data_IF_389209279121
#
_entry.id   IF_389209279121
#
_cell.length_a   1.000
_cell.length_b   1.000
_cell.length_c   1.000
_cell.angle_alpha   90.00
_cell.angle_beta   90.00
_cell.angle_gamma   90.00
#
_symmetry.space_group_name_H-M   'P 1'
#
loop_
_entity.id
_entity.type
_entity.pdbx_description
1 polymer ?
#
# COMPACT_ATOMS: atom_id res chain seq x y z
N UNK A 1 35.35 8.39 -6.10
CA UNK A 1 34.70 9.89 -6.14
C UNK A 1 33.31 9.96 -5.55
N UNK A 2 34.15 11.30 -3.87
CA UNK A 2 32.94 11.11 -3.27
C UNK A 2 31.28 11.48 -3.44
N UNK A 3 31.15 10.78 -2.63
CA UNK A 3 29.03 10.84 -2.50
C UNK A 3 28.83 12.36 -2.21
N UNK A 4 28.64 12.73 -3.62
CA UNK A 4 27.48 13.94 -3.55
C UNK A 4 26.16 13.88 -3.09
N UNK A 5 25.70 13.60 -1.99
CA UNK A 5 24.34 14.01 -1.57
C UNK A 5 23.40 13.42 -2.68
N UNK A 6 23.18 11.79 -2.95
CA UNK A 6 22.08 11.45 -3.85
C UNK A 6 20.94 11.82 -3.45
N UNK A 7 20.38 12.52 -2.25
CA UNK A 7 19.24 13.13 -1.45
C UNK A 7 19.01 13.82 -0.97
N UNK A 8 17.76 14.56 -1.41
CA UNK A 8 17.67 16.09 -0.71
C UNK A 8 16.86 15.68 -0.42
N UNK A 9 16.50 16.99 0.62
CA UNK A 9 15.28 17.35 1.63
C UNK A 9 14.76 18.89 1.37
N UNK A 10 13.51 19.23 0.86
CA UNK A 10 12.90 20.14 1.02
C UNK A 10 11.45 20.07 1.01
N UNK A 11 11.41 21.66 0.71
CA UNK A 11 9.42 21.55 1.15
C UNK A 11 8.68 21.65 -0.57
N UNK A 12 7.55 20.72 -0.21
CA UNK A 12 6.51 20.22 -1.27
C UNK A 12 6.21 21.71 -1.94
N UNK A 13 6.21 21.60 -3.14
CA UNK A 13 6.17 22.62 -4.01
C UNK A 13 4.47 23.09 -3.67
N UNK A 14 4.26 24.40 -3.63
CA UNK A 14 3.03 25.09 -3.28
C UNK A 14 2.02 24.73 -4.45
N UNK A 15 2.50 24.73 -5.20
CA UNK A 15 0.99 24.11 -6.66
C UNK A 15 0.92 23.10 -6.46
N UNK A 16 1.38 22.18 -5.67
CA UNK A 16 0.90 20.62 -6.03
C UNK A 16 -0.63 20.70 -4.77
N UNK A 17 -0.90 22.00 -3.91
CA UNK A 17 -1.71 22.07 -2.82
C UNK A 17 -2.99 22.02 -3.44
N UNK A 18 -3.30 22.43 -4.97
CA UNK A 18 -4.61 22.54 -5.58
C UNK A 18 -5.83 21.29 -5.33
N UNK A 19 -6.69 21.85 -4.51
CA UNK A 19 -8.13 21.50 -4.06
C UNK A 19 -9.05 21.70 -5.30
N UNK A 20 -10.00 21.21 -6.04
CA UNK A 20 -9.78 19.97 -6.22
C UNK A 20 -8.63 19.39 -7.20
N UNK A 21 -7.62 18.28 -6.65
CA UNK A 21 -6.32 17.60 -7.76
C UNK A 21 -7.09 17.42 -8.99
N UNK A 22 -6.32 17.60 -9.67
CA UNK A 22 -6.79 17.08 -11.56
C UNK A 22 -7.30 15.34 -11.39
N UNK A 23 -8.16 15.20 -12.25
CA UNK A 23 -8.76 14.13 -12.44
C UNK A 23 -7.75 13.12 -13.23
N UNK A 24 -6.50 14.02 -14.13
CA UNK A 24 -5.45 13.18 -15.01
C UNK A 24 -4.38 12.81 -14.47
N UNK A 25 -3.88 11.64 -14.89
CA UNK A 25 -3.92 10.71 -15.42
C UNK A 25 -5.20 9.98 -15.06
N UNK A 26 -5.68 8.85 -16.24
CA UNK A 26 -7.01 7.92 -15.68
C UNK A 26 -5.79 6.88 -15.23
N UNK A 27 -6.18 6.32 -13.75
CA UNK A 27 -5.83 5.29 -13.58
C UNK A 27 -5.29 4.13 -14.13
N UNK A 28 -4.15 3.69 -14.62
CA UNK A 28 -3.40 2.25 -15.20
C UNK A 28 -4.10 0.89 -14.41
N UNK A 29 -4.51 0.26 -15.32
CA UNK A 29 -5.16 -1.60 -14.97
C UNK A 29 -3.94 -2.05 -15.41
N UNK A 30 -3.68 -3.02 -14.65
CA UNK A 30 -2.75 -3.97 -14.99
C UNK A 30 -3.03 -4.44 -16.37
N UNK A 31 -1.60 -4.82 -16.90
CA UNK A 31 -1.94 -5.18 -17.98
C UNK A 31 -1.83 -7.20 -17.97
N UNK A 32 -3.18 -7.35 -19.38
CA UNK A 32 -3.25 -8.84 -19.27
C UNK A 32 -1.97 -9.76 -18.61
N UNK A 33 -2.25 -10.56 -18.37
CA UNK A 33 -1.25 -11.63 -18.26
C UNK A 33 -1.99 -13.11 -17.93
N UNK A 34 -1.44 -14.27 -18.25
CA UNK A 34 -1.10 -16.08 -18.02
C UNK A 34 -1.93 -16.19 -16.58
N UNK A 35 -2.89 -16.98 -16.84
CA UNK A 35 -3.65 -16.88 -15.24
C UNK A 35 -2.82 -17.97 -14.88
N UNK A 36 -2.55 -17.29 -13.13
CA UNK A 36 -1.89 -18.00 -12.11
C UNK A 36 -2.29 -17.98 -10.93
N UNK A 37 -2.27 -18.63 -9.74
CA UNK A 37 -2.44 -19.01 -8.57
C UNK A 37 -2.21 -17.22 -7.67
N UNK A 38 -1.54 -16.73 -8.38
CA UNK A 38 -1.06 -15.61 -8.25
C UNK A 38 -1.45 -14.06 -8.82
N UNK A 39 -2.37 -14.49 -9.84
CA UNK A 39 -3.11 -13.36 -11.11
C UNK A 39 -4.11 -14.77 -11.62
N UNK A 40 -5.26 -14.59 -10.67
CA UNK A 40 -6.47 -15.95 -11.34
C UNK A 40 -7.70 -15.58 -12.64
N UNK A 41 -6.97 -13.73 -12.62
CA UNK A 41 -8.35 -13.36 -13.48
C UNK A 41 -7.19 -12.07 -14.14
N UNK A 42 -7.85 -11.66 -15.36
CA UNK A 42 -7.42 -9.91 -16.02
C UNK A 42 -8.50 -9.20 -15.31
N UNK A 43 -8.26 -8.21 -15.05
CA UNK A 43 -8.89 -6.82 -14.91
C UNK A 43 -9.22 -5.89 -16.15
N UNK A 44 -9.87 -5.91 -16.37
CA UNK A 44 -10.66 -4.93 -17.88
C UNK A 44 -9.83 -3.47 -16.92
N UNK A 45 -9.86 -2.73 -18.10
CA UNK A 45 -9.69 -1.34 -17.76
C UNK A 45 -10.92 -0.22 -17.51
N UNK A 46 -11.92 -0.39 -18.40
CA UNK A 46 -13.03 -0.20 -17.92
C UNK A 46 -13.69 -0.33 -16.59
N UNK A 47 -13.80 -1.45 -16.08
CA UNK A 47 -14.30 -1.67 -14.75
C UNK A 47 -13.65 -1.23 -13.97
N UNK A 48 -11.75 -1.62 -13.79
CA UNK A 48 -10.62 -0.52 -13.13
C UNK A 48 -10.65 0.56 -12.87
N UNK A 49 -11.29 1.64 -13.81
CA UNK A 49 -11.84 2.88 -13.79
C UNK A 49 -12.92 3.17 -13.53
N UNK A 50 -14.27 2.40 -13.38
CA UNK A 50 -15.17 2.38 -12.62
C UNK A 50 -15.32 2.72 -11.71
N UNK A 51 -15.10 1.44 -10.99
CA UNK A 51 -14.60 1.02 -9.31
C UNK A 51 -13.55 2.35 -8.86
N UNK A 52 -12.80 2.99 -9.83
CA UNK A 52 -12.13 4.03 -8.96
C UNK A 52 -12.84 5.35 -9.26
N UNK A 53 -13.88 5.39 -9.97
CA UNK A 53 -14.81 6.99 -9.71
C UNK A 53 -15.19 7.30 -8.31
N UNK A 54 -14.84 8.55 -8.02
CA UNK A 54 -15.45 9.37 -6.59
C UNK A 54 -16.35 8.63 -6.53
N UNK A 55 -17.75 8.82 -6.93
CA UNK A 55 -19.40 8.18 -6.76
C UNK A 55 -18.74 6.94 -6.10
N UNK A 56 -18.21 6.37 -6.27
CA UNK A 56 -18.42 4.62 -5.75
C UNK A 56 -17.90 4.90 -4.62
N UNK A 57 -16.77 4.83 -3.96
CA UNK A 57 -16.52 4.87 -2.24
C UNK A 57 -17.03 6.10 -1.35
N UNK A 58 -17.53 7.36 -2.15
CA UNK A 58 -18.66 8.07 -1.29
C UNK A 58 -19.88 7.47 -0.96
N UNK A 59 -20.68 7.54 -2.25
CA UNK A 59 -21.93 6.59 -1.78
C UNK A 59 -21.58 5.08 -1.16
N UNK A 60 -21.21 4.61 -0.88
CA UNK A 60 -20.99 3.03 -0.23
C UNK A 60 -20.34 3.90 1.42
N UNK A 61 -19.68 4.42 1.47
CA UNK A 61 -18.82 4.80 2.86
C UNK A 61 -20.43 5.71 3.37
N UNK A 62 -21.31 6.44 3.01
CA UNK A 62 -22.25 7.01 3.53
C UNK A 62 -23.24 6.55 3.45
N UNK A 63 -23.58 5.26 2.64
CA UNK A 63 -24.66 4.77 2.80
C UNK A 63 -24.60 3.57 3.98
N UNK A 64 -23.49 3.19 4.28
CA UNK A 64 -22.65 2.46 5.26
C UNK A 64 -22.38 2.74 6.49
N UNK A 65 -22.50 4.02 6.72
CA UNK A 65 -22.51 5.13 7.79
C UNK A 65 -23.59 5.88 8.40
N UNK A 66 -24.87 5.72 7.63
CA UNK A 66 -25.78 5.87 7.50
C UNK A 66 -26.55 4.34 8.07
N UNK A 67 -26.68 3.71 7.62
CA UNK A 67 -26.74 2.11 8.01
C UNK A 67 -26.43 1.89 9.68
N UNK A 68 -25.46 2.28 9.68
CA UNK A 68 -24.80 1.80 10.99
C UNK A 68 -25.52 2.31 11.82
N UNK A 69 -25.74 3.71 12.03
CA UNK A 69 -26.41 4.34 12.63
C UNK A 69 -27.59 4.02 13.10
N UNK A 70 -28.28 4.16 12.05
CA UNK A 70 -29.67 3.45 11.81
C UNK A 70 -30.41 2.08 12.95
N UNK A 71 -29.08 1.20 12.57
CA UNK A 71 -29.08 -0.60 12.91
C UNK A 71 -28.78 0.00 14.29
N UNK A 72 -27.67 0.80 14.56
CA UNK A 72 -27.38 1.07 15.91
C UNK A 72 -28.28 1.20 16.99
N UNK A 73 -29.24 2.23 16.83
CA UNK A 73 -30.21 2.54 17.30
C UNK A 73 -31.96 1.48 16.91
N UNK A 74 -31.57 0.95 16.16
CA UNK A 74 -32.53 -0.32 15.97
C UNK A 74 -31.96 -1.71 17.37
N UNK A 75 -30.93 -1.71 16.95
CA UNK A 75 -30.33 -2.65 18.31
C UNK A 75 -30.40 -2.07 19.85
N UNK A 76 -30.47 -0.84 19.62
CA UNK A 76 -30.84 -0.20 21.27
C UNK A 76 -32.09 -0.13 21.91
N UNK A 77 -32.85 0.16 20.45
CA UNK A 77 -34.51 -0.42 21.02
C UNK A 77 -35.16 -2.01 21.43
N UNK A 78 -34.08 -2.33 20.78
CA UNK A 78 -34.41 -3.85 21.01
C UNK A 78 -34.16 -4.63 22.58
N UNK A 79 -32.81 -3.72 23.12
CA UNK A 79 -32.47 -3.85 24.42
C UNK A 79 -31.27 -4.67 23.95
N UNK A 80 -30.68 -4.64 22.91
CA UNK A 80 -29.62 -5.30 22.38
C UNK A 80 -29.73 -6.98 22.43
N UNK A 81 -30.60 -7.48 21.85
CA UNK A 81 -30.91 -8.67 22.21
C UNK A 81 -30.38 -8.94 20.43
N UNK A 82 -30.06 -10.34 20.15
CA UNK A 82 -29.11 -10.68 18.95
C UNK A 82 -30.59 -11.31 17.92
N UNK A 83 -30.22 -10.85 16.85
CA UNK A 83 -31.00 -11.36 15.71
C UNK A 83 -31.56 -12.86 15.31
N UNK A 84 -32.73 -12.99 15.06
CA UNK A 84 -33.39 -14.64 15.09
C UNK A 84 -32.22 -15.34 13.74
N UNK A 85 -31.49 -14.25 12.75
CA UNK A 85 -30.50 -14.85 11.94
C UNK A 85 -28.98 -15.61 12.56
N UNK A 86 -28.69 -14.56 13.65
CA UNK A 86 -27.36 -15.01 14.33
C UNK A 86 -27.43 -15.83 15.23
N UNK A 87 -28.67 -16.63 15.50
CA UNK A 87 -28.49 -18.00 16.25
C UNK A 87 -28.71 -18.89 15.12
N UNK A 88 -28.34 -18.87 13.90
CA UNK A 88 -28.55 -20.28 13.29
C UNK A 88 -27.01 -20.98 12.80
N UNK A 89 -27.10 -22.09 12.88
CA UNK A 89 -25.68 -22.97 12.20
C UNK A 89 -25.21 -22.20 10.92
N UNK A 90 -26.03 -21.36 10.26
CA UNK A 90 -25.74 -20.97 8.84
C UNK A 90 -25.13 -19.79 9.28
N UNK A 91 -25.55 -18.93 10.08
CA UNK A 91 -24.91 -17.65 10.32
C UNK A 91 -23.64 -18.13 10.93
N UNK A 92 -23.55 -19.22 12.05
CA UNK A 92 -22.05 -19.45 12.70
C UNK A 92 -21.18 -20.12 11.53
N UNK A 93 -21.44 -21.00 9.97
CA UNK A 93 -21.11 -21.31 8.88
C UNK A 93 -20.77 -19.85 8.70
N UNK A 94 -21.28 -19.22 8.14
CA UNK A 94 -20.95 -17.98 7.65
C UNK A 94 -20.10 -17.03 7.76
N UNK A 95 -20.10 -16.61 9.72
CA UNK A 95 -18.97 -15.98 10.20
C UNK A 95 -17.39 -16.60 10.16
N UNK A 96 -17.27 -18.09 10.34
CA UNK A 96 -16.35 -19.09 10.55
C UNK A 96 -15.59 -18.64 8.78
N UNK A 97 -16.61 -19.12 7.49
CA UNK A 97 -15.68 -19.28 6.56
C UNK A 97 -15.76 -17.78 6.15
N UNK A 98 -16.02 -16.63 6.52
CA UNK A 98 -16.25 -15.22 5.94
C UNK A 98 -14.58 -14.69 6.53
N UNK A 99 -14.16 -15.20 8.09
CA UNK A 99 -12.63 -14.86 8.98
C UNK A 99 -11.50 -16.07 7.84
N UNK A 100 -11.83 -16.77 7.57
CA UNK A 100 -11.17 -17.85 6.97
C UNK A 100 -11.12 -17.22 5.36
N UNK A 101 -11.62 -16.88 4.89
CA UNK A 101 -11.67 -16.33 3.38
C UNK A 101 -10.54 -14.82 3.80
N UNK A 102 -10.98 -14.18 4.70
CA UNK A 102 -10.32 -13.07 4.70
C UNK A 102 -9.11 -13.24 5.33
N UNK A 103 -8.65 -14.14 6.08
CA UNK A 103 -7.69 -14.62 6.69
C UNK A 103 -6.51 -15.16 5.04
N UNK A 104 -6.95 -16.04 4.38
CA UNK A 104 -6.29 -16.52 3.38
C UNK A 104 -6.35 -15.17 1.91
N UNK A 105 -7.11 -14.61 2.04
CA UNK A 105 -7.14 -13.55 1.11
C UNK A 105 -6.09 -12.51 1.20
N UNK A 106 -5.75 -12.45 2.39
CA UNK A 106 -4.87 -11.18 3.11
C UNK A 106 -3.56 -11.91 2.86
N UNK A 107 -3.27 -13.04 3.53
CA UNK A 107 -2.15 -13.96 2.93
C UNK A 107 -1.98 -13.77 1.85
N UNK A 108 -2.41 -14.38 1.19
CA UNK A 108 -2.03 -13.82 -0.75
C UNK A 108 -1.78 -12.61 -1.33
N UNK A 109 -2.46 -11.90 -0.68
CA UNK A 109 -1.99 -10.67 -1.09
C UNK A 109 -0.84 -9.98 -0.57
N UNK A 110 -0.66 -10.57 0.66
CA UNK A 110 0.63 -10.17 1.20
C UNK A 110 1.89 -10.83 0.35
N UNK A 111 1.73 -12.14 0.02
CA UNK A 111 2.50 -12.89 -0.82
C UNK A 111 2.64 -12.33 -1.79
N UNK A 112 1.48 -11.87 -2.72
CA UNK A 112 1.91 -11.20 -3.84
C UNK A 112 2.48 -10.01 -4.14
N UNK A 113 2.47 -9.03 -2.97
CA UNK A 113 3.01 -7.89 -3.06
C UNK A 113 4.47 -7.80 -2.33
N UNK A 114 4.81 -8.89 -1.83
CA UNK A 114 6.45 -9.40 -1.16
C UNK A 114 6.86 -9.78 -2.41
N UNK A 115 6.53 -10.76 -3.22
CA UNK A 115 7.21 -10.95 -4.39
C UNK A 115 7.27 -9.72 -5.23
N UNK A 116 6.38 -8.88 -5.17
CA UNK A 116 6.19 -7.54 -6.36
C UNK A 116 7.23 -6.41 -6.16
N UNK A 117 7.66 -6.48 -4.66
CA UNK A 117 8.84 -5.36 -3.93
C UNK A 117 10.15 -6.35 -4.22
N UNK A 118 9.85 -7.42 -4.12
CA UNK A 118 11.15 -8.10 -4.82
C UNK A 118 11.46 -8.50 -6.10
N UNK A 119 10.86 -7.63 -6.74
CA UNK A 119 11.26 -7.09 -8.34
C UNK A 119 11.24 -6.30 -8.60
N UNK A 120 10.70 -5.46 -8.18
CA UNK A 120 10.74 -3.92 -8.35
C UNK A 120 11.75 -3.13 -7.68
N UNK A 121 11.90 -3.33 -6.63
CA UNK A 121 12.40 -2.72 -5.12
C UNK A 121 14.59 -2.84 -5.59
N UNK A 122 14.93 -1.96 -6.25
CA UNK A 122 16.33 -1.46 -6.24
C UNK A 122 17.10 -1.58 -4.71
N UNK A 123 17.46 -2.78 -4.40
CA UNK A 123 18.76 -3.10 -3.54
C UNK A 123 19.76 -1.64 -2.76
N UNK A 124 19.17 -1.04 -1.72
CA UNK A 124 20.24 0.33 -1.60
C UNK A 124 22.28 -0.10 -1.66
N UNK A 125 22.46 -0.89 -1.63
CA UNK A 125 23.68 -1.59 -2.11
C UNK A 125 24.14 -2.30 -3.43
N UNK A 126 22.92 -1.59 -4.52
CA UNK A 126 23.49 -1.47 -5.65
C UNK A 126 24.48 -0.85 -6.17
N UNK A 127 24.72 -0.56 -7.97
CA UNK A 127 25.99 0.26 -8.37
C UNK A 127 25.39 1.85 -8.37
N UNK A 128 24.37 1.96 -8.61
CA UNK A 128 23.40 3.17 -8.68
C UNK A 128 23.07 3.77 -7.17
N UNK A 129 23.22 3.05 -6.15
CA UNK A 129 23.40 3.59 -4.66
C UNK A 129 21.88 3.73 -4.35
N UNK A 130 22.06 4.63 -3.07
CA UNK A 130 20.63 4.89 -2.20
C UNK A 130 19.60 5.73 -3.49
N UNK A 131 20.15 5.96 -4.27
CA UNK A 131 19.30 7.31 -5.41
C UNK A 131 18.26 6.15 -6.12
N UNK A 132 18.67 4.76 -6.48
CA UNK A 132 17.91 3.90 -7.55
C UNK A 132 17.05 3.38 -6.52
N UNK A 133 16.96 3.30 -5.21
CA UNK A 133 16.19 2.44 -4.56
C UNK A 133 14.88 3.58 -4.20
N UNK A 134 15.67 4.82 -3.92
CA UNK A 134 14.55 5.85 -3.58
C UNK A 134 13.59 6.35 -4.96
N UNK A 135 14.35 6.20 -6.31
CA UNK A 135 13.56 5.76 -7.37
C UNK A 135 12.65 4.84 -7.67
N UNK A 136 12.88 3.87 -7.26
CA UNK A 136 12.30 2.39 -6.73
C UNK A 136 11.02 2.83 -5.90
N UNK A 137 11.38 3.37 -4.90
CA UNK A 137 9.84 3.77 -4.09
C UNK A 137 9.21 4.82 -4.39
N UNK A 138 9.81 6.02 -4.96
CA UNK A 138 8.47 6.77 -5.20
C UNK A 138 8.12 7.17 -7.08
N UNK A 139 8.47 6.01 -7.86
CA UNK A 139 8.13 6.27 -9.39
C UNK A 139 7.80 4.92 -9.29
N UNK A 140 6.39 4.74 -9.32
CA UNK A 140 5.75 3.56 -9.46
C UNK A 140 5.37 2.90 -11.29
N UNK A 141 5.76 4.01 -12.47
CA UNK A 141 5.78 3.81 -13.23
C UNK A 141 6.85 3.73 -14.07
N UNK A 142 6.76 3.14 -15.91
CA UNK A 142 7.97 2.89 -16.66
C UNK A 142 8.98 1.71 -16.30
N UNK A 143 9.73 1.66 -17.08
CA UNK A 143 10.89 0.77 -17.34
C UNK A 143 11.88 0.59 -15.92
N UNK A 144 12.58 -0.30 -15.29
CA UNK A 144 13.28 -0.53 -14.52
C UNK A 144 14.55 0.34 -14.46
N UNK A 145 15.36 1.12 -13.80
CA UNK A 145 16.73 2.02 -13.97
C UNK A 145 16.32 2.58 -13.46
N UNK A 146 17.34 3.55 -13.41
CA UNK A 146 17.30 5.05 -12.53
C UNK A 146 17.70 6.04 -13.91
N UNK A 147 16.33 6.49 -13.56
CA UNK A 147 16.12 7.90 -14.65
C UNK A 147 14.84 7.50 -15.87
N UNK A 148 14.68 6.20 -15.55
CA UNK A 148 13.88 5.69 -16.52
C UNK A 148 12.40 5.47 -16.71
N UNK A 149 11.89 6.33 -15.37
CA UNK A 149 10.60 6.23 -14.57
C UNK A 149 9.75 6.63 -15.44
N UNK A 150 8.29 6.96 -15.42
CA UNK A 150 7.48 7.41 -16.82
C UNK A 150 6.83 8.27 -15.79
N UNK A 151 6.41 9.44 -15.39
CA UNK A 151 5.59 10.01 -14.80
C UNK A 151 4.91 11.10 -15.63
N UNK A 152 3.67 11.53 -14.78
CA UNK A 152 2.59 12.59 -15.64
C UNK A 152 2.99 13.80 -15.11
N UNK A 153 2.87 14.70 -16.22
CA UNK A 153 3.20 16.09 -16.41
C UNK A 153 1.89 16.80 -16.15
N UNK A 154 1.15 17.28 -15.33
CA UNK A 154 0.01 18.09 -15.26
C UNK A 154 -0.26 19.23 -16.59
N UNK A 155 0.96 20.02 -16.35
CA UNK A 155 0.42 21.13 -16.86
C UNK A 155 1.06 20.68 -18.78
N UNK A 156 1.51 20.13 -19.07
CA UNK A 156 2.15 19.42 -20.33
C UNK A 156 0.63 18.26 -20.76
N UNK A 157 -0.45 17.59 -19.80
CA UNK A 157 -0.74 16.53 -19.96
C UNK A 157 -0.77 15.59 -20.40
N UNK A 158 0.96 15.39 -20.01
CA UNK A 158 1.27 13.97 -21.05
C UNK A 158 2.05 12.67 -19.97
N UNK A 159 2.57 11.90 -20.74
CA UNK A 159 3.73 11.42 -19.68
C UNK A 159 4.86 11.36 -20.21
N UNK A 160 6.04 11.66 -19.23
CA UNK A 160 7.51 12.13 -19.51
C UNK A 160 8.06 10.64 -18.90
N UNK A 161 9.32 10.95 -19.42
CA UNK A 161 10.51 10.05 -19.15
C UNK A 161 11.72 10.76 -19.25
N UNK A 162 12.79 10.83 -18.06
CA UNK A 162 14.24 11.45 -18.43
C UNK A 162 15.34 10.95 -19.19
N UNK A 163 15.40 9.48 -19.28
CA UNK A 163 15.73 8.74 -20.40
C UNK A 163 15.19 8.70 -22.03
N UNK A 164 14.34 9.15 -22.38
CA UNK A 164 13.65 9.30 -23.93
C UNK A 164 12.71 7.72 -23.66
N UNK A 165 12.94 6.40 -23.00
CA UNK A 165 12.27 5.81 -23.21
C UNK A 165 10.40 5.92 -22.09
N UNK A 166 9.68 6.27 -23.22
CA UNK A 166 8.22 6.52 -22.73
C UNK A 166 7.45 5.25 -23.11
N UNK A 167 7.40 4.53 -21.72
CA UNK A 167 6.16 3.12 -21.39
C UNK A 167 5.87 3.35 -20.45
N UNK A 168 4.92 3.83 -19.55
CA UNK A 168 4.46 4.03 -18.39
C UNK A 168 3.37 2.64 -18.22
N UNK A 169 3.02 1.81 -19.13
CA UNK A 169 3.11 0.70 -18.86
C UNK A 169 3.49 -0.74 -18.86
N UNK A 170 5.07 -0.06 -18.95
CA UNK A 170 6.29 -1.63 -19.13
C UNK A 170 6.34 -1.94 -17.48
N UNK A 171 6.41 -3.08 -17.72
CA UNK A 171 7.12 -4.15 -16.61
C UNK A 171 8.35 -3.02 -15.92
N UNK A 172 8.85 -3.81 -14.45
CA UNK A 172 9.97 -3.27 -13.69
C UNK A 172 10.23 -2.58 -12.88
N UNK A 173 8.55 -2.04 -12.36
CA UNK A 173 8.27 -1.11 -11.20
C UNK A 173 7.14 -1.14 -11.01
N UNK A 174 6.67 -1.18 -9.23
CA UNK A 174 6.18 -1.45 -8.26
C UNK A 174 4.35 -1.58 -9.00
N UNK A 175 3.99 -0.25 -9.57
CA UNK A 175 2.75 -0.71 -10.27
C UNK A 175 2.32 -1.53 -11.04
N UNK A 176 2.97 -1.64 -12.09
CA UNK A 176 2.93 -2.65 -13.13
C UNK A 176 3.39 -4.14 -12.80
N UNK A 177 4.15 -4.05 -11.80
CA UNK A 177 5.03 -5.33 -11.58
C UNK A 177 3.46 -6.22 -10.18
N UNK A 178 2.80 -5.58 -9.72
CA UNK A 178 1.54 -5.84 -9.33
C UNK A 178 1.30 -5.49 -8.40
N UNK A 179 1.38 -3.78 -7.72
CA UNK A 179 0.44 -3.18 -7.33
C UNK A 179 -0.62 -2.72 -7.72
N UNK A 180 -0.67 -2.31 -8.76
CA UNK A 180 -2.11 -2.13 -9.77
C UNK A 180 -3.14 -3.40 -9.65
N UNK A 181 -2.69 -4.55 -9.73
CA UNK A 181 -3.42 -5.57 -9.42
C UNK A 181 -3.95 -6.27 -7.84
N UNK A 182 -2.85 -6.03 -7.15
CA UNK A 182 -3.24 -6.64 -5.70
C UNK A 182 -3.70 -5.22 -5.07
N UNK A 183 -3.40 -4.43 -5.35
CA UNK A 183 -3.60 -2.87 -4.63
C UNK A 183 -5.45 -2.49 -5.07
N UNK A 184 -5.70 -2.59 -6.18
CA UNK A 184 -7.04 -2.37 -6.75
C UNK A 184 -8.01 -4.13 -6.00
N UNK A 185 -7.95 -5.00 -5.65
CA UNK A 185 -8.53 -6.25 -5.22
C UNK A 185 -8.60 -5.31 -3.92
N UNK A 186 -7.84 -5.43 -3.01
CA UNK A 186 -7.09 -4.62 -1.59
C UNK A 186 -8.12 -3.44 -1.32
N UNK A 187 -8.30 -2.76 -3.01
CA UNK A 187 -9.53 -1.80 -2.31
C UNK A 187 -10.84 -2.30 -2.45
N UNK A 188 -11.18 -3.19 -2.81
CA UNK A 188 -12.46 -4.18 -3.50
C UNK A 188 -12.40 -4.49 -2.15
N UNK A 189 -11.98 -4.96 -1.55
CA UNK A 189 -11.67 -5.79 0.04
C UNK A 189 -12.11 -5.14 1.07
N UNK A 190 -11.78 -3.65 0.86
CA UNK A 190 -12.73 -2.47 1.76
C UNK A 190 -13.75 -2.70 1.95
N UNK A 191 -14.63 -2.39 0.98
CA UNK A 191 -16.14 -2.83 0.66
C UNK A 191 -16.77 -3.79 1.29
N UNK A 192 -15.88 -4.99 1.00
CA UNK A 192 -16.40 -6.45 1.72
C UNK A 192 -16.41 -6.62 3.41
N UNK A 193 -14.98 -5.80 3.88
CA UNK A 193 -14.86 -5.72 5.14
C UNK A 193 -15.65 -5.07 6.11
N UNK A 194 -17.09 -4.31 5.42
CA UNK A 194 -17.85 -3.72 6.00
C UNK A 194 -18.92 -4.79 6.89
N UNK A 195 -18.93 -6.35 5.82
CA UNK A 195 -19.66 -7.32 6.47
C UNK A 195 -18.84 -7.70 8.03
N UNK A 196 -18.01 -7.54 8.58
CA UNK A 196 -17.51 -7.31 9.88
C UNK A 196 -18.23 -6.85 10.83
N UNK A 197 -18.61 -5.38 10.74
CA UNK A 197 -19.91 -4.82 10.98
C UNK A 197 -21.00 -5.39 10.90
N UNK A 198 -21.65 -5.61 10.28
CA UNK A 198 -22.89 -6.40 10.05
C UNK A 198 -22.53 -7.48 10.90
N UNK A 199 -21.77 -8.20 10.88
CA UNK A 199 -21.83 -9.30 12.05
C UNK A 199 -21.96 -9.65 13.37
N UNK A 200 -21.39 -7.92 13.94
CA UNK A 200 -21.60 -6.91 15.42
C UNK A 200 -22.90 -7.06 15.65
N UNK A 201 -23.27 -6.10 14.45
CA UNK A 201 -24.90 -5.75 14.50
C UNK A 201 -25.92 -6.90 14.73
N UNK A 202 -25.72 -7.45 13.79
CA UNK A 202 -26.81 -9.08 14.04
C UNK A 202 -26.47 -9.47 15.28
N UNK A 203 -25.69 -9.73 15.60
CA UNK A 203 -25.22 -10.25 16.90
C UNK A 203 -26.27 -9.14 17.74
N UNK A 204 -26.80 -8.25 17.82
CA UNK A 204 -27.36 -7.84 18.87
C UNK A 204 -26.02 -6.50 19.34
N UNK A 205 -25.42 -6.00 18.96
CA UNK A 205 -24.50 -5.71 19.66
C UNK A 205 -24.64 -4.37 18.87
N UNK A 206 -23.84 -3.24 19.34
CA UNK A 206 -23.85 -1.90 18.69
C UNK A 206 -22.43 -2.29 18.16
N UNK A 207 -22.15 -1.53 16.62
CA UNK A 207 -20.81 -0.95 15.96
C UNK A 207 -20.31 0.18 16.76
N UNK A 208 -19.28 0.21 17.21
CA UNK A 208 -18.35 1.24 17.24
C UNK A 208 -18.31 2.47 16.67
N UNK A 209 -18.02 3.74 17.16
CA UNK A 209 -17.58 5.16 16.55
C UNK A 209 -15.90 4.52 15.64
N UNK A 210 -15.46 3.88 16.08
CA UNK A 210 -14.25 4.05 15.62
C UNK A 210 -14.30 2.67 14.49
N UNK A 211 -15.09 1.32 15.02
CA UNK A 211 -15.22 0.59 13.43
C UNK A 211 -15.67 1.02 12.70
N UNK A 212 -16.69 2.25 12.69
CA UNK A 212 -17.15 2.51 11.63
C UNK A 212 -16.39 3.75 10.91
N UNK A 213 -15.47 4.45 11.77
CA UNK A 213 -14.77 5.91 11.48
C UNK A 213 -13.60 4.99 10.75
N UNK A 214 -12.78 3.91 11.24
CA UNK A 214 -11.92 3.03 10.17
C UNK A 214 -12.44 2.45 8.74
N UNK A 215 -13.70 1.89 8.89
CA UNK A 215 -14.26 1.34 7.55
C UNK A 215 -14.79 2.39 6.33
N UNK A 216 -15.30 3.31 6.96
CA UNK A 216 -15.50 4.28 5.87
C UNK A 216 -14.47 5.11 5.33
N UNK A 217 -13.37 5.68 6.29
CA UNK A 217 -12.08 6.29 5.98
C UNK A 217 -11.10 5.58 5.57
N UNK A 218 -11.30 4.30 5.41
CA UNK A 218 -10.42 3.12 4.61
C UNK A 218 -10.68 3.06 3.23
N UNK A 219 -12.09 3.03 2.88
CA UNK A 219 -12.43 3.17 1.44
C UNK A 219 -12.16 4.38 0.85
N UNK A 220 -12.50 5.55 1.33
CA UNK A 220 -11.54 6.65 0.81
C UNK A 220 -10.40 6.77 0.48
N UNK A 221 -9.51 6.50 1.73
CA UNK A 221 -8.21 6.93 1.73
C UNK A 221 -7.20 5.58 0.69
N UNK A 222 -7.85 4.50 0.37
CA UNK A 222 -7.59 3.47 -0.30
C UNK A 222 -8.10 4.09 -1.79
N UNK A 223 -9.31 4.67 -2.21
CA UNK A 223 -9.79 5.08 -3.00
C UNK A 223 -8.54 5.96 -3.64
N UNK A 224 -8.16 6.60 -2.71
CA UNK A 224 -7.26 7.69 -3.25
C UNK A 224 -5.86 8.37 -3.80
N UNK A 225 -5.38 6.88 -2.75
CA UNK A 225 -4.08 5.87 -2.75
C UNK A 225 -4.44 5.55 -4.32
N UNK A 226 -4.81 4.45 -4.83
CA UNK A 226 -5.05 3.92 -6.17
C UNK A 226 -5.43 5.12 -7.28
N UNK A 227 -6.77 5.82 -7.02
CA UNK A 227 -6.72 6.32 -8.43
C UNK A 227 -5.96 7.74 -8.70
N UNK A 228 -5.22 8.03 -7.59
CA UNK A 228 -3.98 9.07 -8.07
C UNK A 228 -2.76 8.28 -8.18
N UNK A 229 -2.31 7.22 -8.22
CA UNK A 229 -1.15 6.67 -8.64
C UNK A 229 -0.28 6.44 -7.42
N UNK A 230 -0.63 6.99 -6.10
CA UNK A 230 0.38 7.57 -4.84
C UNK A 230 1.20 6.63 -4.47
N UNK A 231 2.49 6.52 -4.80
CA UNK A 231 3.57 5.81 -4.12
C UNK A 231 3.33 4.87 -2.90
N UNK A 232 3.35 5.81 -2.08
CA UNK A 232 2.80 5.13 0.14
C UNK A 232 1.97 4.30 -0.48
N UNK A 233 1.23 4.03 -1.27
CA UNK A 233 -0.60 3.49 -1.46
C UNK A 233 0.31 1.52 -0.97
N UNK A 234 1.67 1.19 -1.40
CA UNK A 234 2.23 -0.09 -1.85
C UNK A 234 2.10 -0.49 0.07
N UNK A 235 2.58 0.57 0.84
CA UNK A 235 2.87 -0.06 2.34
C UNK A 235 1.59 -0.18 2.74
N UNK A 236 0.37 0.61 2.45
CA UNK A 236 -0.57 0.52 2.92
C UNK A 236 -1.13 -0.98 2.86
N UNK A 237 -1.00 -1.72 1.38
CA UNK A 237 -1.45 -3.06 0.87
C UNK A 237 -1.04 -4.00 1.45
N UNK A 238 0.56 -3.94 1.57
CA UNK A 238 1.29 -4.77 1.75
C UNK A 238 1.41 -5.54 3.60
N UNK A 239 1.40 -3.89 4.26
CA UNK A 239 1.98 -4.22 5.90
C UNK A 239 -0.01 -4.87 6.42
N UNK A 240 -0.72 -4.30 5.87
CA UNK A 240 -2.17 -4.31 6.28
C UNK A 240 -2.43 -5.40 5.88
N UNK A 241 -2.51 -6.05 4.89
CA UNK A 241 -2.63 -7.28 4.25
C UNK A 241 -1.67 -8.35 5.65
N UNK A 242 -0.59 -8.02 5.81
CA UNK A 242 0.12 -9.24 6.82
C UNK A 242 -0.44 -9.04 8.13
N UNK A 243 -1.22 -7.65 8.55
CA UNK A 243 -1.63 -7.90 10.03
C UNK A 243 -3.06 -8.24 10.08
N UNK A 244 -3.57 -8.04 8.65
CA UNK A 244 -4.96 -8.50 8.61
C UNK A 244 -4.81 -10.12 8.56
N UNK A 245 -4.06 -10.67 7.76
CA UNK A 245 -4.07 -12.29 7.77
C UNK A 245 -3.96 -12.51 9.01
N UNK A 246 -2.80 -12.20 10.11
CA UNK A 246 -2.78 -12.63 11.48
C UNK A 246 -4.08 -12.40 12.30
N UNK A 247 -4.46 -10.81 12.34
CA UNK A 247 -6.14 -10.70 13.30
C UNK A 247 -7.21 -11.20 12.23
N UNK A 248 -6.88 -12.37 11.71
CA UNK A 248 -8.43 -12.44 10.88
C UNK A 248 -8.09 -14.38 10.87
N UNK A 249 -6.97 -14.67 11.12
CA UNK A 249 -6.65 -16.12 11.37
C UNK A 249 -6.50 -16.29 13.58
N UNK A 250 -6.84 -15.37 13.92
CA UNK A 250 -6.92 -15.09 15.22
C UNK A 250 -8.34 -15.05 15.78
N UNK A 251 -9.35 -14.19 14.86
CA UNK A 251 -10.75 -14.69 15.01
C UNK A 251 -11.03 -15.94 14.69
N UNK A 252 -10.72 -16.49 13.61
CA UNK A 252 -10.51 -17.83 13.31
C UNK A 252 -10.46 -18.59 14.44
N UNK A 253 -9.23 -18.59 15.09
CA UNK A 253 -9.02 -19.66 16.49
C UNK A 253 -9.85 -19.58 17.36
N UNK A 254 -10.20 -18.22 17.54
CA UNK A 254 -11.33 -17.56 18.89
C UNK A 254 -12.79 -18.70 18.58
N UNK A 255 -13.36 -18.29 17.16
CA UNK A 255 -14.50 -19.03 16.38
C UNK A 255 -14.23 -20.44 16.54
N UNK A 256 -13.10 -20.89 16.32
CA UNK A 256 -13.10 -22.59 16.90
C UNK A 256 -12.71 -22.90 18.29
N UNK A 257 -13.04 -21.50 19.39
CA UNK A 257 -13.31 -21.57 20.92
C UNK A 257 -11.31 -22.50 21.41
N UNK A 258 -11.07 -21.98 20.50
CA UNK A 258 -9.34 -22.21 20.82
C UNK A 258 -8.35 -21.21 21.63
N UNK A 259 -8.37 -21.56 22.70
CA UNK A 259 -7.99 -20.67 23.70
C UNK A 259 -6.37 -19.66 23.31
N UNK A 260 -6.63 -18.49 22.67
CA UNK A 260 -5.24 -17.97 22.36
C UNK A 260 -4.86 -17.60 23.56
N UNK A 261 -3.23 -17.38 23.94
CA UNK A 261 -2.66 -16.63 24.74
C UNK A 261 -2.97 -14.67 24.70
N UNK A 262 -3.12 -14.90 26.14
CA UNK A 262 -3.94 -12.77 25.73
C UNK A 262 -2.06 -11.71 25.13
N UNK A 263 -1.20 -12.41 25.28
CA UNK A 263 0.78 -12.06 24.75
C UNK A 263 -0.19 -11.53 22.96
N UNK A 264 -0.10 -12.95 22.23
CA UNK A 264 -0.94 -12.48 20.90
C UNK A 264 -1.64 -10.91 20.77
N UNK A 265 -2.69 -11.50 21.44
CA UNK A 265 -3.62 -10.21 21.29
C UNK A 265 -2.89 -9.01 21.39
N UNK A 266 -2.26 -8.88 22.95
CA UNK A 266 -1.28 -7.57 23.11
C UNK A 266 -0.24 -6.94 21.91
N UNK A 267 0.21 -8.08 21.64
CA UNK A 267 0.98 -8.11 20.19
C UNK A 267 0.34 -7.90 19.00
N UNK A 268 -0.43 -8.15 18.63
CA UNK A 268 -1.67 -7.85 17.08
C UNK A 268 -2.03 -6.25 17.54
N UNK A 269 -2.77 -5.56 18.69
CA UNK A 269 -3.07 -4.24 19.02
C UNK A 269 -1.16 -3.33 18.78
N UNK A 270 -0.46 -4.01 19.45
CA UNK A 270 1.00 -3.33 18.81
C UNK A 270 0.91 -3.04 17.31
N UNK A 271 0.95 -3.92 16.94
CA UNK A 271 1.56 -4.26 15.35
C UNK A 271 0.84 -3.00 14.57
N UNK A 272 -0.54 -2.93 14.87
CA UNK A 272 -1.76 -2.31 14.16
C UNK A 272 -1.29 -0.87 14.42
N UNK A 273 -1.16 -0.44 15.89
CA UNK A 273 -0.77 0.66 16.14
C UNK A 273 1.03 1.04 15.54
N UNK A 274 1.64 0.12 15.34
CA UNK A 274 2.75 0.61 14.82
C UNK A 274 3.17 0.80 13.25
N UNK A 275 1.76 -0.13 12.54
CA UNK A 275 1.33 0.25 11.04
C UNK A 275 0.96 1.64 10.86
N UNK A 276 0.48 2.01 11.87
CA UNK A 276 -0.27 3.60 11.28
C UNK A 276 0.49 4.84 11.91
N UNK A 277 2.10 4.94 12.76
CA UNK A 277 2.89 5.69 12.91
C UNK A 277 3.88 5.61 11.98
N UNK A 278 4.28 4.06 11.40
CA UNK A 278 5.21 4.11 9.97
C UNK A 278 4.17 4.56 9.09
N UNK A 279 3.42 3.69 8.57
CA UNK A 279 2.69 3.95 7.27
C UNK A 279 2.14 5.74 7.26
N UNK A 280 2.21 6.51 8.50
CA UNK A 280 1.50 7.80 8.16
C UNK A 280 2.76 8.86 8.24
N UNK A 281 4.12 7.86 8.81
CA UNK A 281 5.48 8.66 8.33
C UNK A 281 6.12 8.97 7.18
N UNK A 282 5.71 7.50 6.57
CA UNK A 282 6.32 7.29 5.52
C UNK A 282 5.68 7.60 4.37
N UNK A 283 3.94 8.12 4.33
CA UNK A 283 3.36 8.81 3.52
C UNK A 283 3.83 10.05 3.38
N UNK A 284 3.93 10.71 4.89
CA UNK A 284 4.31 12.05 4.73
C UNK A 284 5.78 12.40 4.26
N UNK A 285 6.79 11.40 4.57
CA UNK A 285 8.27 11.80 3.96
C UNK A 285 8.25 11.55 2.37
N UNK A 286 7.52 11.40 1.74
CA UNK A 286 7.45 11.43 -0.06
C UNK A 286 7.46 12.81 -0.46
N UNK A 287 6.85 13.24 0.47
CA UNK A 287 6.43 14.99 0.38
C UNK A 287 7.45 15.89 0.55
N UNK A 288 8.32 15.21 0.87
CA UNK A 288 9.48 16.08 1.35
C UNK A 288 10.76 15.75 0.54
N UNK A 289 11.16 14.34 0.22
CA UNK A 289 12.58 13.75 -0.31
C UNK A 289 12.03 14.13 -2.52
N UNK A 290 13.44 14.25 -2.42
CA UNK A 290 14.15 15.03 -3.93
C UNK A 290 15.20 13.40 -3.67
N UNK A 291 15.64 13.31 -5.10
CA UNK A 291 16.57 12.32 -5.38
C UNK A 291 17.05 12.90 -6.23
N UNK A 292 18.81 12.86 -6.77
CA UNK A 292 19.17 13.04 -8.43
C UNK A 292 19.49 12.06 -9.10
N UNK A 293 19.07 11.85 -9.98
CA UNK A 293 18.89 10.94 -11.38
C UNK A 293 20.20 11.90 -12.04
N UNK A 294 21.15 10.47 -12.69
CA UNK A 294 21.80 10.91 -14.07
C UNK A 294 21.39 10.97 -15.38
N UNK A 295 21.14 12.02 -16.12
CA UNK A 295 20.77 11.91 -17.00
C UNK A 295 22.25 12.60 -18.57
N UNK A 296 22.06 11.42 -19.24
CA UNK A 296 22.86 11.80 -20.78
C UNK A 296 22.22 12.32 -21.85
N UNK A 297 22.66 13.56 -21.75
CA UNK A 297 22.12 14.51 -23.07
C UNK A 297 22.71 14.08 -24.12
N UNK A 298 22.73 13.42 -25.74
CA UNK A 298 23.15 13.56 -26.20
C UNK A 298 23.47 15.10 -27.46
N UNK A 299 24.61 15.70 -27.30
CA UNK A 299 24.84 16.31 -28.17
C UNK A 299 25.08 16.54 -30.00
N UNK A 300 24.73 17.15 -30.61
CA UNK A 300 25.20 16.61 -32.16
C UNK A 300 26.00 17.80 -32.37
N UNK A 301 27.83 17.68 -32.44
CA UNK A 301 28.40 19.14 -32.89
C UNK A 301 29.18 17.99 -34.21
N UNK A 302 28.49 19.49 -34.89
CA UNK A 302 29.36 19.42 -36.44
C UNK A 302 30.58 20.07 -36.26
N UNK A 303 31.61 19.01 -36.45
CA UNK A 303 33.47 19.79 -36.45
C UNK A 303 33.73 19.63 -38.00
N UNK A 304 34.30 20.32 -38.08
CA UNK A 304 34.97 20.51 -39.91
C UNK A 304 36.29 19.24 -40.09
N UNK A 305 35.82 18.78 -41.09
CA UNK A 305 36.59 17.47 -40.93
C UNK A 305 38.12 17.51 -41.61
N UNK A 306 39.07 17.60 -40.22
CA UNK A 306 40.31 18.14 -40.38
C UNK A 306 41.02 17.17 -41.29
N UNK A 307 41.68 17.69 -42.50
CA UNK A 307 41.73 17.10 -44.02
C UNK A 307 43.14 16.54 -43.28
N UNK A 308 43.36 15.38 -42.98
CA UNK A 308 44.82 14.73 -42.81
C UNK A 308 45.42 14.53 -43.89
N UNK A 309 46.30 15.82 -44.26
CA UNK A 309 47.59 15.95 -45.58
C UNK A 309 48.52 15.30 -45.30
N UNK A 310 48.62 13.34 -45.01
CA UNK A 310 49.92 13.09 -45.16
C UNK A 310 50.72 13.79 -45.88
N UNK A 311 51.95 13.91 -45.45
CA UNK A 311 52.73 14.88 -46.59
C UNK A 311 52.96 13.63 -47.46
N UNK A 312 52.63 14.40 -48.78
CA UNK A 312 53.04 13.25 -49.87
C UNK A 312 54.64 12.63 -50.16
N UNK A 313 54.58 11.35 -50.55
CA UNK A 313 55.96 10.70 -50.31
C UNK A 313 56.54 11.19 -51.58
N UNK A 314 57.54 11.46 -51.03
CA UNK A 314 58.77 12.14 -52.25
C UNK A 314 58.86 11.35 -53.32
N UNK A 315 58.21 11.16 -54.29
CA UNK A 315 58.39 10.46 -55.64
C UNK A 315 59.95 11.10 -56.30
N UNK A 316 60.72 10.11 -56.37
CA UNK A 316 61.74 10.40 -56.78
C UNK A 316 61.90 10.50 -58.51
N UNK A 317 62.54 11.25 -59.22
CA UNK A 317 62.27 11.79 -60.94
C UNK A 317 63.03 10.44 -61.43
N UNK A 318 61.64 9.37 -62.36
CA UNK A 318 61.60 8.41 -63.13
C UNK A 318 62.93 9.61 -64.74
N UNK A 319 63.53 8.86 -65.55
CA UNK A 319 64.43 9.65 -66.41
C UNK A 319 63.69 9.35 -67.94
N UNK A 320 62.05 8.65 -67.40
CA UNK A 320 61.48 8.76 -68.88
C UNK A 320 60.25 10.18 -69.06
N UNK A 321 60.62 10.93 -68.63
CA UNK A 321 59.75 12.03 -68.72
C UNK A 321 60.32 13.20 -69.21
N UNK A 322 61.60 13.05 -69.24
CA UNK A 322 62.25 14.40 -70.20
C UNK A 322 62.01 14.42 -71.63
N UNK A 323 62.24 13.13 -72.07
CA UNK A 323 62.60 12.92 -73.67
C UNK A 323 60.91 13.40 -74.09
N UNK A 324 59.74 12.79 -73.27
CA UNK A 324 58.45 13.00 -73.92
C UNK A 324 57.91 14.96 -73.95
N UNK A 325 58.57 15.45 -73.58
CA UNK A 325 58.60 17.04 -73.01
C UNK A 325 59.36 17.97 -73.85
N UNK A 326 60.35 17.23 -74.70
CA UNK A 326 61.54 17.73 -75.46
C UNK A 326 60.86 17.18 -77.15
N UNK A 327 60.16 16.49 -76.94
CA UNK A 327 59.07 16.01 -78.44
C UNK A 327 57.94 16.88 -78.50
N UNK A 328 57.29 17.60 -77.53
CA UNK A 328 56.35 18.33 -77.74
C UNK A 328 56.70 19.87 -77.85
N UNK A 329 58.07 20.16 -77.69
CA UNK A 329 58.54 21.48 -77.87
C UNK A 329 59.07 21.58 -79.03
N UNK A 330 59.04 20.46 -80.20
CA UNK A 330 59.77 20.52 -81.66
C UNK A 330 58.77 20.46 -82.62
N UNK A 331 57.32 19.72 -82.50
CA UNK A 331 56.31 19.70 -83.61
C UNK A 331 55.35 20.92 -83.06
N UNK A 332 55.51 21.79 -83.45
CA UNK A 332 53.94 22.67 -83.44
C UNK A 332 53.22 22.54 -83.81
N UNK A 333 52.29 22.00 -83.20
CA UNK A 333 50.86 22.35 -83.57
C UNK A 333 50.03 22.95 -81.93
N UNK A 334 49.08 23.97 -83.41
CA UNK A 334 47.97 24.62 -81.72
C UNK A 334 47.15 23.82 -81.62
N UNK A 335 46.74 23.86 -80.07
CA UNK A 335 45.46 23.41 -80.04
C UNK A 335 45.02 23.75 -78.47
N UNK A 336 44.26 24.78 -78.54
CA UNK A 336 43.81 25.62 -77.67
C UNK A 336 42.64 24.41 -76.97
N UNK A 337 43.45 24.26 -75.67
CA UNK A 337 42.16 22.95 -74.88
C UNK A 337 41.34 24.45 -74.13
N UNK A 338 40.47 24.29 -73.72
CA UNK A 338 39.52 25.49 -72.88
C UNK A 338 39.60 24.55 -71.19
N UNK A 339 40.35 25.63 -70.12
CA UNK A 339 40.63 25.41 -68.97
C UNK A 339 39.54 25.09 -68.43
N UNK A 340 39.41 23.75 -67.82
CA UNK A 340 38.45 23.47 -67.45
C UNK A 340 38.57 23.64 -65.61
N UNK A 341 37.25 24.40 -65.18
CA UNK A 341 37.49 24.75 -63.59
C UNK A 341 38.02 24.08 -62.54
N UNK A 342 38.57 23.84 -62.10
CA UNK A 342 39.25 22.95 -60.49
C UNK A 342 37.78 22.34 -59.88
N UNK A 343 37.31 21.55 -59.34
CA UNK A 343 36.40 21.23 -58.64
C UNK A 343 36.78 21.93 -57.20
N UNK A 344 35.37 22.71 -56.86
CA UNK A 344 34.85 23.33 -56.18
C UNK A 344 35.17 22.14 -54.56
N UNK A 345 36.18 22.28 -53.59
CA UNK A 345 36.47 21.16 -52.93
C UNK A 345 35.35 21.61 -51.39
N UNK A 346 34.28 20.95 -51.85
CA UNK A 346 33.05 21.51 -50.41
C UNK A 346 33.33 21.05 -49.10
N UNK A 347 33.70 22.11 -47.99
CA UNK A 347 33.89 21.55 -46.58
C UNK A 347 33.22 20.30 -46.25
N UNK A 348 33.66 18.98 -45.82
CA UNK A 348 33.10 18.12 -45.27
C UNK A 348 33.09 18.48 -43.75
N UNK A 349 32.07 18.22 -43.00
CA UNK A 349 31.71 18.29 -42.19
C UNK A 349 31.16 16.69 -41.63
N UNK A 350 32.23 16.60 -40.19
CA UNK A 350 31.78 15.32 -39.21
C UNK A 350 30.69 15.64 -38.26
N UNK A 351 29.68 14.83 -38.20
CA UNK A 351 28.70 15.25 -37.48
C UNK A 351 29.15 14.01 -36.20
N UNK A 352 29.25 14.69 -35.39
CA UNK A 352 30.20 13.92 -33.39
C UNK A 352 28.53 14.57 -32.97
N UNK A 353 28.39 13.02 -32.50
CA UNK A 353 27.31 12.77 -31.05
C UNK A 353 28.36 13.03 -29.79
N UNK A 354 28.28 13.79 -28.73
CA UNK A 354 28.61 13.82 -27.54
C UNK A 354 27.58 14.11 -26.65
N UNK A 355 27.78 12.73 -25.70
CA UNK A 355 27.03 12.56 -24.60
C UNK A 355 27.60 13.37 -23.45
N UNK A 356 26.55 14.48 -23.01
CA UNK A 356 26.88 14.85 -21.42
C UNK A 356 26.12 14.34 -20.31
N UNK A 357 26.82 13.68 -19.14
CA UNK A 357 26.00 13.56 -18.37
C UNK A 357 25.64 14.69 -17.49
N UNK A 358 24.43 15.33 -16.93
CA UNK A 358 23.63 15.80 -16.10
C UNK A 358 23.54 15.22 -15.08
N UNK A 359 23.25 15.95 -13.80
CA UNK A 359 22.61 15.36 -12.84
C UNK A 359 21.14 16.27 -12.13
N UNK A 360 20.17 15.94 -12.60
CA UNK A 360 18.83 16.23 -12.36
C UNK A 360 18.24 16.27 -11.21
N UNK A 361 17.48 16.80 -10.12
CA UNK A 361 16.67 16.59 -9.17
C UNK A 361 15.39 16.28 -9.14
N UNK A 362 14.88 14.99 -8.99
CA UNK A 362 13.46 14.92 -9.18
C UNK A 362 12.89 14.05 -7.95
N UNK A 363 11.67 14.98 -7.53
CA UNK A 363 10.81 15.00 -6.61
C UNK A 363 10.31 13.68 -6.73
N UNK A 364 10.25 13.02 -5.24
CA UNK A 364 8.94 12.27 -5.11
C UNK A 364 7.80 12.12 -5.52
N UNK A 365 7.34 13.27 -5.22
CA UNK A 365 5.66 13.43 -5.71
C UNK A 365 5.76 14.62 -6.83
N UNK A 366 4.88 14.47 -8.26
CA UNK A 366 5.03 15.43 -8.79
C UNK A 366 3.48 15.91 -9.55
N UNK A 367 2.41 15.22 -9.02
CA UNK A 367 1.31 15.71 -9.13
C UNK A 367 0.25 16.24 -8.01
N UNK A 368 -0.80 17.15 -8.28
CA UNK A 368 -1.53 17.26 -6.78
C UNK A 368 -2.37 16.34 -6.90
N UNK A 369 -2.78 15.09 -7.28
CA UNK A 369 -3.80 14.05 -7.36
C UNK A 369 -2.85 13.07 -6.02
N UNK A 370 -0.96 12.87 -6.36
CA UNK A 370 -0.38 11.98 -5.47
C UNK A 370 -0.46 13.28 -4.32
N UNK A 371 -0.34 14.00 -3.98
CA UNK A 371 -0.37 14.87 -2.70
C UNK A 371 -1.00 15.11 -2.50
N UNK A 372 -2.67 15.19 -2.76
CA UNK A 372 -4.05 14.92 -2.33
C UNK A 372 -4.27 13.61 -1.66
N UNK A 373 -4.01 12.67 -2.48
CA UNK A 373 -4.03 10.95 -1.46
C UNK A 373 -3.13 11.07 -0.14
N UNK A 374 -1.60 11.83 -0.41
CA UNK A 374 -1.01 11.51 0.99
C UNK A 374 -1.63 11.93 2.20
N UNK A 375 -1.80 13.48 2.15
CA UNK A 375 -2.41 14.23 2.67
C UNK A 375 -3.40 13.91 3.44
N UNK A 376 -4.38 13.48 2.57
CA UNK A 376 -5.87 12.95 2.98
C UNK A 376 -6.05 11.73 3.81
N UNK A 377 -4.80 10.81 3.75
CA UNK A 377 -4.40 9.39 4.01
C UNK A 377 -3.69 9.80 5.80
N UNK A 378 -3.07 11.14 5.34
CA UNK A 378 -2.24 11.10 7.18
C UNK A 378 -3.23 12.43 7.40
N UNK A 379 -3.98 12.95 7.46
CA UNK A 379 -4.91 13.76 8.25
C UNK A 379 -6.02 12.58 8.71
N UNK A 380 -6.60 11.38 8.07
CA UNK A 380 -7.66 10.69 8.27
C UNK A 380 -6.78 9.37 9.68
N UNK A 381 -5.41 9.38 8.97
CA UNK A 381 -5.04 8.66 10.22
C UNK A 381 -4.41 8.96 11.27
N UNK A 382 -4.74 10.74 11.61
CA UNK A 382 -3.99 11.38 12.96
C UNK A 382 -5.09 11.27 14.03
N UNK A 383 -6.35 11.13 13.74
CA UNK A 383 -7.14 10.76 15.09
C UNK A 383 -7.23 9.72 15.35
N UNK A 384 -7.27 8.32 14.35
CA UNK A 384 -7.49 6.85 14.59
C UNK A 384 -6.30 6.38 15.36
N UNK A 385 -5.21 6.61 14.89
CA UNK A 385 -3.23 6.62 15.37
C UNK A 385 -3.96 7.08 16.90
N UNK A 386 -4.17 8.80 17.13
CA UNK A 386 -4.62 8.90 18.32
C UNK A 386 -5.57 8.48 19.42
N UNK A 387 -6.37 7.85 18.60
CA UNK A 387 -7.44 7.02 19.33
C UNK A 387 -7.41 5.31 19.58
N UNK A 388 -6.26 5.12 19.20
CA UNK A 388 -5.42 3.54 19.26
C UNK A 388 -4.75 3.41 20.09
N UNK A 389 -3.52 4.44 20.03
CA UNK A 389 -2.73 4.51 21.27
C UNK A 389 -3.35 4.86 22.42
N UNK A 390 -4.25 6.00 22.48
CA UNK A 390 -5.44 6.72 24.06
C UNK A 390 -5.88 5.21 24.46
N UNK A 391 -6.24 4.32 23.87
CA UNK A 391 -6.82 2.51 24.12
C UNK A 391 -5.69 1.81 24.51
N UNK A 392 -4.68 1.68 23.55
CA UNK A 392 -3.53 1.04 24.34
C UNK A 392 -2.92 1.35 25.67
N UNK A 393 -2.75 2.78 26.02
CA UNK A 393 -2.08 2.94 27.01
C UNK A 393 -3.30 2.65 28.60
N UNK A 394 -4.15 3.29 28.42
CA UNK A 394 -5.70 2.96 29.18
C UNK A 394 -5.70 1.38 29.46
N UNK A 395 -5.53 0.69 28.73
CA UNK A 395 -5.94 -0.89 28.28
C UNK A 395 -4.78 -1.67 28.95
N UNK A 396 -3.38 -1.53 28.66
CA UNK A 396 -2.62 -2.17 28.80
C UNK A 396 -1.08 -1.46 29.71
N UNK A 397 -1.04 -0.34 29.72
CA UNK A 397 -0.06 0.60 30.61
C UNK A 397 -0.47 1.12 32.13
N UNK A 398 -1.60 1.67 31.91
CA UNK A 398 -2.02 2.37 33.48
C UNK A 398 -2.64 1.36 33.99
N UNK A 399 -3.14 0.11 33.07
CA UNK A 399 -3.90 -0.88 34.01
C UNK A 399 -2.61 -2.21 34.60
N UNK A 400 -1.48 -2.14 33.91
CA UNK A 400 0.12 -3.06 34.37
C UNK A 400 0.31 -2.34 35.13
N UNK A 401 0.62 -0.35 35.34
CA UNK A 401 0.47 -0.19 36.55
C UNK A 401 0.36 0.39 38.14
N UNK A 402 -0.99 0.18 37.93
CA UNK A 402 -1.80 0.04 38.40
C UNK A 402 -2.12 -1.59 38.87
N UNK A 403 -1.68 -2.64 38.41
CA UNK A 403 -1.95 -3.52 38.49
C UNK A 403 -0.64 -4.16 39.61
N UNK A 404 0.59 -3.53 39.36
CA UNK A 404 2.20 -3.27 39.81
C UNK A 404 2.01 -2.66 40.91
N UNK A 405 1.35 -1.74 41.05
CA UNK A 405 0.90 -0.53 42.34
C UNK A 405 0.11 -2.09 43.32
N UNK A 406 -0.97 -2.05 43.09
CA UNK A 406 -1.53 -2.84 43.30
C UNK A 406 -0.44 -4.47 44.18
N UNK A 407 0.14 -4.79 43.60
CA UNK A 407 1.02 -6.14 43.68
C UNK A 407 2.05 -5.87 44.51
N UNK A 408 2.11 -4.42 44.73
CA UNK A 408 3.08 -3.77 45.48
C UNK A 408 2.53 -3.14 47.09
N UNK A 409 1.42 -3.33 46.98
CA UNK A 409 0.33 -3.14 47.92
C UNK A 409 -0.69 -4.12 48.87
N UNK A 410 -0.11 -5.19 48.13
CA UNK A 410 -0.81 -6.68 48.28
C UNK A 410 -0.42 -7.76 49.34
N UNK A 411 1.03 -7.06 49.15
CA UNK A 411 1.65 -7.57 50.60
C UNK A 411 1.31 -7.01 52.00
N UNK A 412 -0.21 -6.27 51.78
CA UNK A 412 -0.51 -6.07 53.14
C UNK A 412 -2.06 -6.15 53.65
N UNK A 413 -2.84 -6.93 52.65
CA UNK A 413 -4.13 -7.50 52.94
C UNK A 413 -4.77 -8.45 52.02
N UNK A 414 -4.36 -9.57 52.17
CA UNK A 414 -5.35 -10.52 51.00
C UNK A 414 -6.77 -10.68 51.73
N UNK A 415 -8.02 -10.39 51.32
CA UNK A 415 -9.28 -10.99 51.17
C UNK A 415 -10.17 -10.00 50.11
N UNK A 416 -9.98 -9.07 50.07
CA UNK A 416 -10.73 -8.15 49.74
C UNK A 416 -10.04 -7.98 47.99
N UNK A 417 -8.93 -8.58 47.56
CA UNK A 417 -8.20 -8.41 46.30
C UNK A 417 -8.84 -9.61 45.39
N UNK A 418 -9.56 -10.42 45.93
CA UNK A 418 -10.58 -11.30 44.27
C UNK A 418 -11.20 -10.67 43.69
N UNK A 419 -12.00 -10.22 45.04
CA UNK A 419 -13.10 -9.30 44.66
C UNK A 419 -12.82 -7.96 43.65
N UNK A 420 -11.91 -7.44 43.54
CA UNK A 420 -11.82 -6.62 43.31
C UNK A 420 -10.73 -6.37 41.64
N UNK A 421 -10.00 -7.71 41.54
CA UNK A 421 -9.45 -8.32 40.51
C UNK A 421 -10.65 -8.64 39.82
N UNK A 422 -11.49 -9.93 40.28
CA UNK A 422 -12.95 -9.76 39.99
C UNK A 422 -14.08 -9.00 39.21
N UNK A 423 -14.07 -7.76 39.66
CA UNK A 423 -14.94 -6.65 39.37
C UNK A 423 -14.02 -5.68 38.43
N UNK A 424 -12.75 -5.58 38.64
CA UNK A 424 -11.67 -4.94 37.37
C UNK A 424 -11.73 -5.90 35.98
N UNK A 425 -11.77 -7.24 36.17
CA UNK A 425 -11.76 -8.26 34.92
C UNK A 425 -12.90 -8.33 34.08
N UNK A 426 -14.23 -7.69 35.16
CA UNK A 426 -15.57 -7.59 34.42
C UNK A 426 -15.56 -6.33 33.99
N UNK A 427 -15.35 -5.69 34.31
CA UNK A 427 -15.08 -4.31 33.70
C UNK A 427 -14.32 -4.09 32.40
N UNK A 428 -13.57 -4.69 32.45
CA UNK A 428 -12.39 -4.34 31.13
C UNK A 428 -13.05 -5.67 30.15
N UNK A 429 -13.96 -6.42 30.31
CA UNK A 429 -15.13 -7.39 29.27
C UNK A 429 -16.01 -6.33 28.91
N UNK A 430 -16.24 -5.51 29.71
CA UNK A 430 -17.21 -5.03 29.46
C UNK A 430 -17.12 -3.61 28.06
N UNK A 431 -15.58 -2.93 28.36
CA UNK A 431 -15.29 -2.44 27.56
C UNK A 431 -14.88 -2.67 26.42
N UNK A 432 -14.47 -4.22 26.17
CA UNK A 432 -13.77 -4.75 25.20
C UNK A 432 -15.19 -5.42 24.81
N UNK A 433 -16.43 -5.33 24.96
CA UNK A 433 -17.58 -5.81 24.97
C UNK A 433 -17.73 -5.19 23.92
N UNK A 434 -17.89 -3.66 24.02
CA UNK A 434 -18.20 -2.44 23.27
C UNK A 434 -17.28 -1.96 21.95
N UNK A 435 -15.56 -2.22 22.16
CA UNK A 435 -14.98 -2.01 21.17
C UNK A 435 -14.78 -2.98 20.13
N UNK A 436 -15.21 -4.46 20.85
CA UNK A 436 -14.68 -5.61 19.91
C UNK A 436 -15.39 -6.83 20.00
N UNK A 437 -16.61 -6.26 20.76
CA UNK A 437 -17.39 -7.41 20.52
C UNK A 437 -17.30 -8.99 20.97
N UNK A 438 -15.84 -9.30 21.62
CA UNK A 438 -15.28 -10.26 21.80
C UNK A 438 -15.46 -11.33 23.30
N UNK A 439 -16.43 -11.31 23.54
CA UNK A 439 -16.61 -12.64 24.83
C UNK A 439 -17.88 -13.26 24.80
N UNK A 440 -19.03 -13.39 24.09
CA UNK A 440 -20.37 -13.95 24.23
C UNK A 440 -20.23 -15.02 23.20
N UNK A 441 -19.07 -15.36 22.62
CA UNK A 441 -18.76 -16.42 21.25
C UNK A 441 -18.85 -17.80 22.28
N UNK A 442 -18.13 -17.83 23.54
CA UNK A 442 -17.97 -19.25 24.03
C UNK A 442 -19.07 -19.53 25.04
N UNK A 443 -19.49 -18.49 25.58
CA UNK A 443 -20.64 -18.50 26.57
C UNK A 443 -22.26 -19.20 25.98
N UNK A 444 -22.15 -18.74 25.02
CA UNK A 444 -23.62 -19.53 24.35
C UNK A 444 -23.13 -20.60 23.51
N UNK A 445 -21.96 -21.06 23.33
CA UNK A 445 -21.78 -22.23 23.03
C UNK A 445 -21.99 -23.30 24.11
N UNK A 446 -21.41 -23.35 25.37
CA UNK A 446 -21.42 -24.33 26.25
C UNK A 446 -22.83 -24.46 26.74
N UNK A 447 -23.97 -23.09 26.43
CA UNK A 447 -25.17 -23.39 27.12
C UNK A 447 -25.79 -24.47 26.08
N UNK A 448 -25.71 -24.41 25.01
CA UNK A 448 -26.15 -24.93 23.57
C UNK A 448 -25.65 -26.73 23.74
N UNK A 449 -25.21 -27.15 24.36
CA UNK A 449 -24.10 -28.19 24.58
C UNK A 449 -24.48 -28.95 25.77
N UNK A 450 -24.56 -28.35 26.79
CA UNK A 450 -25.52 -28.79 27.94
C UNK A 450 -26.69 -29.46 28.25
N UNK A 451 -27.43 -28.42 27.42
CA UNK A 451 -29.03 -28.38 27.33
C UNK A 451 -29.40 -30.09 26.62
N UNK A 452 -28.67 -29.99 26.14
CA UNK A 452 -28.42 -31.25 24.45
C UNK A 452 -28.04 -32.63 25.18
N UNK A 453 -27.67 -32.79 26.74
CA UNK A 453 -26.89 -34.30 27.19
C UNK A 453 -27.79 -34.21 28.27
N UNK A 454 -28.82 -33.97 29.22
CA UNK A 454 -29.28 -34.06 30.27
C UNK A 454 -30.05 -34.80 30.68
N UNK A 455 -30.80 -35.83 29.51
CA UNK A 455 -32.19 -36.40 29.49
C UNK A 455 -31.99 -37.52 28.85
N UNK A 456 -30.99 -38.68 29.75
CA UNK A 456 -31.42 -39.81 29.56
C UNK A 456 -30.70 -40.71 30.72
N UNK A 457 -32.03 -41.41 31.49
CA UNK A 457 -31.78 -42.47 32.59
C UNK A 457 -31.15 -41.73 33.94
N UNK A 458 -31.76 -41.70 35.02
CA UNK A 458 -32.41 -43.38 35.38
C UNK A 458 -33.82 -43.21 36.61
N UNK A 459 -35.02 -43.81 36.41
CA UNK A 459 -35.83 -43.98 37.24
C UNK A 459 -35.52 -45.19 37.68
N UNK A 460 -34.99 -45.50 39.61
CA UNK A 460 -35.71 -46.91 40.22
C UNK A 460 -35.01 -46.43 41.29
N UNK A 461 -36.12 -45.95 42.89
CA UNK A 461 -36.39 -46.26 44.37
C UNK A 461 -35.52 -45.56 45.06
N UNK A 462 -35.59 -45.32 46.41
CA UNK A 462 -36.29 -45.74 47.12
C UNK A 462 -36.77 -44.54 47.99
N UNK A 463 -37.45 -44.41 48.64
CA UNK A 463 -38.46 -43.32 50.18
C UNK A 463 -37.17 -43.00 50.85
N UNK A 464 -37.17 -41.94 51.30
CA UNK A 464 -37.11 -41.88 53.16
C UNK A 464 -37.79 -40.28 53.32
N UNK A 465 -38.81 -40.41 53.97
CA UNK A 465 -38.87 -38.88 54.56
C UNK A 465 -37.95 -37.55 55.03
N UNK A 466 -38.37 -36.44 54.85
CA UNK A 466 -39.87 -35.64 56.04
C UNK A 466 -39.91 -34.22 55.53
N UNK A 467 -40.74 -33.74 55.48
CA UNK A 467 -41.67 -32.64 55.82
C UNK A 467 -40.48 -31.82 56.82
N UNK A 468 -40.76 -30.21 56.80
CA UNK A 468 -41.14 -29.43 57.87
C UNK A 468 -41.54 -28.06 56.47
N UNK A 469 -42.47 -27.43 57.11
CA UNK A 469 -42.76 -25.67 56.89
C UNK A 469 -41.82 -24.57 57.24
N UNK A 470 -42.03 -23.95 56.39
CA UNK A 470 -42.28 -22.38 56.82
C UNK A 470 -41.46 -21.73 58.33
N UNK A 471 -41.18 -20.38 57.71
CA UNK A 471 -41.73 -18.97 58.30
C UNK A 471 -40.92 -17.84 57.18
N UNK A 472 -42.08 -17.04 56.37
CA UNK A 472 -41.34 -15.75 56.64
C UNK A 472 -41.13 -15.31 57.72
N UNK A 473 -39.88 -14.21 57.18
CA UNK A 473 -40.04 -12.74 58.22
C UNK A 473 -39.05 -11.71 57.60
N UNK A 474 -39.39 -10.33 57.65
CA UNK A 474 -39.04 -8.85 57.34
C UNK A 474 -37.88 -8.49 57.95
N UNK A 475 -36.87 -7.94 57.87
CA UNK A 475 -36.28 -7.06 58.09
C UNK A 475 -35.69 -7.24 59.43
N UNK A 476 -34.31 -6.45 59.12
CA UNK A 476 -34.03 -5.45 59.66
C UNK A 476 -32.45 -5.08 58.82
#
# INVERSE_FOLDING_TARGET
MADAQSVVVSWPEAALFRFPPTNAPEPLAPAPAALSVMRPFNIAQPLYAWALEVTVPLTVATVYAVAVKALNRYNGSRNKQPWAVSKTRLFHCFVVAHNVLLAVYSAWTFVGMLATMRRAIVAPTHSDGLAATLDSLCRLHGPPGLGASAYFNETTQAWQSLDSSLDASSMGRIWNEGLAYYGWIFYLSKFYEVLDTFIILAKGKSSSTLQTYHHAGAMICMWAGMRYMSAPIWMFVLVNSFIHSLMYTYYTLTAFAVKVPVGVKRALTSMQITQFLVGATYAMTHSFIQYLVPVVTSKTITVPEASSALPLATATPSPAGMLESLRKLLLGSQHVAKAAAAPAVSPSFKTIVVSETSRVTQPCIVTTGETFAIWLNVLYLAPLTWLFVSFFVTSYVKRSNAAHKIKGALQRHQNNVILAEKAGWDAARDVEREVYGGQDLVHAMTKNTQDANGSADSQSESSVASRVQGRARRRA
#
